data_IF_332757291493
#
_entry.id   IF_332757291493
#
_cell.length_a   1.000
_cell.length_b   1.000
_cell.length_c   1.000
_cell.angle_alpha   90.00
_cell.angle_beta   90.00
_cell.angle_gamma   90.00
#
_symmetry.space_group_name_H-M   'P 1'
#
loop_
_entity.id
_entity.type
_entity.pdbx_description
1 polymer ?
#
# COMPACT_ATOMS: atom_id res chain seq x y z
N UNK A 1 30.26 -26.37 -20.10
CA UNK A 1 28.69 -25.97 -20.13
C UNK A 1 28.12 -24.80 -19.19
N UNK A 2 27.84 -23.95 -20.12
CA UNK A 2 27.78 -22.54 -20.10
C UNK A 2 26.55 -21.88 -18.86
N UNK A 3 27.00 -21.21 -18.23
CA UNK A 3 26.56 -20.43 -17.25
C UNK A 3 25.04 -19.59 -17.54
N UNK A 4 24.27 -20.49 -17.30
CA UNK A 4 22.84 -19.14 -17.32
C UNK A 4 22.75 -18.35 -16.22
N UNK A 5 23.16 -17.57 -16.40
CA UNK A 5 23.31 -16.18 -15.23
C UNK A 5 21.82 -15.11 -16.25
N UNK A 6 20.70 -15.85 -15.49
CA UNK A 6 19.44 -15.22 -15.78
C UNK A 6 19.23 -13.68 -14.91
N UNK A 7 19.97 -12.58 -15.66
CA UNK A 7 19.77 -11.36 -15.58
C UNK A 7 18.56 -10.95 -16.06
N UNK A 8 17.14 -11.40 -15.36
CA UNK A 8 15.73 -10.47 -15.17
C UNK A 8 16.18 -9.54 -14.75
N UNK A 9 16.15 -8.77 -16.60
CA UNK A 9 16.20 -7.26 -16.12
C UNK A 9 14.18 -7.29 -15.34
N UNK A 10 14.68 -6.53 -14.50
CA UNK A 10 13.79 -5.67 -13.34
C UNK A 10 13.61 -4.67 -14.04
N UNK A 11 12.48 -4.50 -14.79
CA UNK A 11 11.57 -3.66 -15.77
C UNK A 11 11.73 -2.21 -14.55
N UNK A 12 12.87 -1.58 -14.26
CA UNK A 12 12.66 -0.50 -13.95
C UNK A 12 12.21 1.19 -13.74
N UNK A 13 11.24 0.56 -15.13
CA UNK A 13 9.93 1.72 -15.26
C UNK A 13 9.33 2.06 -14.21
N UNK A 14 9.10 3.27 -13.46
CA UNK A 14 7.73 3.43 -12.88
C UNK A 14 7.04 3.65 -13.40
N UNK A 15 5.69 2.83 -13.48
CA UNK A 15 4.54 3.02 -14.21
C UNK A 15 4.03 4.07 -13.28
N UNK A 16 4.07 4.22 -12.11
CA UNK A 16 3.61 5.21 -11.60
C UNK A 16 4.05 6.36 -10.83
N UNK A 17 4.51 7.44 -11.59
CA UNK A 17 5.49 8.77 -10.54
C UNK A 17 4.65 8.96 -9.85
N UNK A 18 4.77 8.37 -8.44
CA UNK A 18 4.19 8.52 -7.06
C UNK A 18 4.53 9.60 -7.07
N UNK A 19 4.13 10.78 -6.12
CA UNK A 19 4.80 12.14 -5.40
C UNK A 19 4.30 11.09 -3.76
N UNK A 20 5.89 11.16 -3.10
CA UNK A 20 5.52 10.72 -2.17
C UNK A 20 5.02 11.85 -0.84
N UNK A 21 5.15 12.78 -1.19
CA UNK A 21 4.80 14.13 -0.40
C UNK A 21 3.54 14.36 -0.14
N UNK A 22 2.91 14.18 -1.27
CA UNK A 22 1.53 14.15 -1.75
C UNK A 22 0.54 12.83 -0.64
N UNK A 23 1.04 11.53 -0.94
CA UNK A 23 0.83 10.36 -0.23
C UNK A 23 1.22 10.80 1.00
N UNK A 24 2.32 10.95 1.48
CA UNK A 24 2.52 11.74 3.09
C UNK A 24 1.65 12.60 3.53
N UNK A 25 0.91 13.42 3.28
CA UNK A 25 -0.13 14.58 3.35
C UNK A 25 -1.55 13.84 3.42
N UNK A 26 -1.75 13.27 2.37
CA UNK A 26 -3.39 12.62 1.94
C UNK A 26 -3.14 11.86 3.60
N UNK A 27 -2.62 10.77 3.62
CA UNK A 27 -2.46 9.71 4.67
C UNK A 27 -2.57 10.51 6.03
N UNK A 28 -1.91 11.66 6.44
CA UNK A 28 -1.42 12.55 7.69
C UNK A 28 -2.91 12.70 8.03
N UNK A 29 -3.17 13.89 6.88
CA UNK A 29 -4.56 14.17 6.83
C UNK A 29 -5.98 13.16 6.97
N UNK A 30 -5.88 12.31 6.23
CA UNK A 30 -7.32 11.15 6.65
C UNK A 30 -7.02 10.62 8.12
N UNK A 31 -5.63 10.19 8.59
CA UNK A 31 -5.41 9.36 10.03
C UNK A 31 -5.29 10.70 11.08
N UNK A 32 -5.52 11.96 10.89
CA UNK A 32 -5.01 13.28 11.80
C UNK A 32 -3.79 12.36 12.43
N UNK A 33 -2.67 12.19 11.98
CA UNK A 33 -1.42 11.50 12.35
C UNK A 33 -0.22 12.33 11.36
N UNK A 34 0.52 12.73 12.28
CA UNK A 34 2.31 12.89 11.65
C UNK A 34 2.83 12.19 11.19
N UNK A 35 3.38 11.81 10.25
CA UNK A 35 4.14 10.28 9.34
C UNK A 35 5.40 11.45 8.91
N UNK A 36 6.19 11.44 9.67
CA UNK A 36 7.93 11.74 9.44
C UNK A 36 8.82 11.11 8.18
N UNK A 37 8.64 9.91 7.81
CA UNK A 37 8.98 8.88 7.12
C UNK A 37 8.35 8.29 6.17
N UNK A 38 8.64 8.13 5.17
CA UNK A 38 7.82 7.37 3.83
C UNK A 38 9.34 6.36 3.36
N UNK A 39 8.91 4.91 3.23
CA UNK A 39 9.78 3.85 3.01
C UNK A 39 9.30 2.80 2.01
N UNK A 40 9.93 2.54 0.90
CA UNK A 40 8.94 1.41 -0.08
C UNK A 40 9.80 0.45 0.48
N UNK A 41 8.79 -0.77 0.89
CA UNK A 41 8.89 -2.23 1.25
C UNK A 41 9.14 -3.15 0.17
N UNK A 42 8.42 -3.37 -1.07
CA UNK A 42 7.71 -3.99 -2.08
C UNK A 42 7.50 -3.12 -2.83
N UNK A 43 7.76 -4.08 -3.92
CA UNK A 43 7.27 -3.33 -5.30
C UNK A 43 6.43 -4.57 -6.40
N UNK A 44 5.30 -4.93 -6.32
CA UNK A 44 5.26 -6.24 -7.45
C UNK A 44 4.21 -5.79 -8.54
N UNK A 45 3.74 -6.55 -9.32
CA UNK A 45 3.41 -6.41 -10.56
C UNK A 45 2.07 -5.79 -10.69
N UNK A 46 1.03 -5.63 -9.47
CA UNK A 46 -0.01 -5.41 -9.20
C UNK A 46 0.01 -3.77 -7.74
N UNK A 47 0.83 -4.09 -7.32
CA UNK A 47 0.91 -3.36 -5.71
C UNK A 47 2.36 -2.80 -5.81
N UNK A 48 2.21 -1.16 -5.09
CA UNK A 48 3.37 -0.76 -4.47
C UNK A 48 2.85 -1.00 -2.88
N UNK A 49 4.05 -1.64 -1.51
CA UNK A 49 3.69 -1.25 -0.57
C UNK A 49 5.10 -0.26 0.21
N UNK A 50 4.32 0.35 1.25
CA UNK A 50 4.86 1.70 1.92
C UNK A 50 4.74 1.55 3.49
N UNK A 51 6.09 1.41 3.80
CA UNK A 51 5.71 2.17 5.15
C UNK A 51 5.84 3.25 5.43
N UNK A 52 4.75 3.92 6.06
CA UNK A 52 4.74 5.31 6.37
C UNK A 52 5.13 5.42 8.02
N UNK A 53 6.12 6.16 8.61
CA UNK A 53 6.59 6.13 10.41
C UNK A 53 6.03 7.25 10.74
N UNK A 54 5.28 7.17 11.71
CA UNK A 54 5.10 8.02 13.05
C UNK A 54 6.24 8.60 13.59
N UNK A 55 6.45 10.14 14.03
CA UNK A 55 7.08 10.11 15.00
C UNK A 55 6.43 10.07 16.57
N UNK A 56 4.95 10.25 17.04
CA UNK A 56 4.37 9.96 18.01
C UNK A 56 2.80 9.15 17.39
N UNK A 57 3.14 7.85 17.20
CA UNK A 57 2.26 6.83 17.18
C UNK A 57 2.18 5.29 16.14
N UNK A 58 1.40 5.03 15.74
CA UNK A 58 1.57 3.57 15.22
C UNK A 58 2.15 3.45 13.65
N UNK A 59 3.07 3.18 13.38
CA UNK A 59 3.53 2.67 11.47
C UNK A 59 2.61 2.45 11.04
N UNK A 60 2.24 2.59 9.76
CA UNK A 60 1.47 2.19 8.77
C UNK A 60 1.80 2.19 7.64
N UNK A 61 1.20 0.70 7.51
CA UNK A 61 1.46 0.30 5.78
C UNK A 61 0.56 0.82 4.99
N UNK A 62 0.96 1.01 3.79
CA UNK A 62 0.15 1.78 2.53
C UNK A 62 0.46 0.71 1.29
N UNK A 63 -0.44 0.11 0.94
CA UNK A 63 -0.72 -0.43 -0.44
C UNK A 63 -1.98 0.20 -1.55
N UNK A 64 -0.37 0.45 -2.71
CA UNK A 64 -1.45 1.22 -3.94
C UNK A 64 -1.55 0.41 -4.70
N UNK A 65 -2.19 -0.15 -5.81
CA UNK A 65 -2.62 -0.57 -7.34
C UNK A 65 -1.62 0.21 -7.92
N UNK A 66 -0.97 -0.20 -8.59
CA UNK A 66 -0.22 0.23 -9.74
C UNK A 66 -1.46 0.04 -10.76
N UNK A 67 -1.95 -0.92 -11.00
CA UNK A 67 -2.90 -0.76 -12.37
C UNK A 67 -4.18 -0.16 -12.11
N UNK A 68 -4.85 0.89 -13.29
CA UNK A 68 -5.77 1.45 -13.28
C UNK A 68 -6.92 0.30 -13.29
N UNK A 69 -6.91 -0.71 -13.99
CA UNK A 69 -7.48 -2.00 -14.44
C UNK A 69 -7.95 -2.64 -13.33
N UNK A 70 -7.18 -2.55 -11.64
CA UNK A 70 -7.35 -3.37 -10.67
C UNK A 70 -8.97 -2.69 -10.03
N UNK A 71 -10.13 -3.68 -10.28
CA UNK A 71 -11.28 -2.91 -9.55
C UNK A 71 -11.81 -2.75 -8.54
N UNK A 72 -11.63 -1.26 -8.13
CA UNK A 72 -11.82 -0.38 -6.95
C UNK A 72 -12.88 -1.50 -5.92
N UNK A 73 -13.45 -2.64 -6.62
CA UNK A 73 -14.09 -3.26 -5.87
C UNK A 73 -13.55 -4.45 -4.91
N UNK A 74 -12.03 -4.84 -5.22
CA UNK A 74 -10.90 -5.81 -4.48
C UNK A 74 -10.38 -4.95 -3.19
N UNK A 75 -10.24 -3.82 -3.18
CA UNK A 75 -9.54 -3.10 -2.18
C UNK A 75 -11.11 -3.39 -1.15
N UNK A 76 -12.14 -3.46 -1.53
CA UNK A 76 -13.16 -3.51 -0.44
C UNK A 76 -13.71 -4.69 0.03
N UNK A 77 -13.58 -5.54 -0.86
CA UNK A 77 -14.10 -7.01 -0.39
C UNK A 77 -13.33 -7.18 0.36
N UNK A 78 -11.51 -6.72 0.27
CA UNK A 78 -10.49 -7.15 1.31
C UNK A 78 -11.10 -6.58 2.68
N UNK A 79 -11.35 -5.07 2.71
CA UNK A 79 -11.27 -4.60 4.22
C UNK A 79 -12.76 -5.18 4.57
N UNK A 80 -13.49 -5.24 3.58
CA UNK A 80 -14.85 -6.07 4.51
C UNK A 80 -14.31 -7.41 4.99
N UNK A 81 -13.61 -7.87 4.22
CA UNK A 81 -13.20 -9.22 4.48
C UNK A 81 -12.45 -9.62 6.04
N UNK A 82 -11.42 -8.54 5.87
CA UNK A 82 -10.63 -8.06 7.32
C UNK A 82 -11.47 -8.04 8.37
N UNK A 83 -12.61 -6.69 8.40
CA UNK A 83 -13.66 -6.36 9.32
C UNK A 83 -14.35 -7.80 9.52
N UNK A 84 -15.06 -8.26 8.50
CA UNK A 84 -15.72 -9.46 9.17
C UNK A 84 -14.82 -10.47 10.07
N UNK A 85 -13.57 -11.09 9.24
CA UNK A 85 -12.80 -11.93 10.14
C UNK A 85 -12.53 -10.93 11.68
N UNK A 86 -12.24 -9.82 11.90
CA UNK A 86 -12.23 -9.28 13.06
C UNK A 86 -13.33 -9.06 14.08
N UNK A 87 -14.33 -9.42 13.86
CA UNK A 87 -15.89 -9.27 14.46
C UNK A 87 -16.65 -10.52 14.33
N UNK A 88 -15.98 -11.63 13.79
CA UNK A 88 -16.48 -12.62 13.57
C UNK A 88 -15.77 -14.00 14.84
N UNK A 89 -14.42 -13.94 14.60
CA UNK A 89 -13.35 -14.79 15.14
C UNK A 89 -12.53 -14.65 15.98
N UNK A 90 -11.67 -15.21 16.12
CA UNK A 90 -10.88 -14.71 17.59
C UNK A 90 -9.41 -15.09 16.85
N UNK A 91 -9.61 -14.89 15.30
CA UNK A 91 -7.84 -14.01 14.64
C UNK A 91 -7.34 -12.96 14.66
N UNK A 92 -6.49 -12.79 15.08
CA UNK A 92 -5.48 -11.74 15.12
C UNK A 92 -5.47 -11.55 13.57
N UNK A 93 -6.28 -9.99 13.15
CA UNK A 93 -6.03 -9.25 11.92
C UNK A 93 -5.47 -7.84 11.56
N UNK A 94 -4.92 -7.08 10.65
CA UNK A 94 -4.63 -6.14 10.71
C UNK A 94 -5.87 -4.53 11.01
N UNK A 95 -5.54 -3.42 11.58
CA UNK A 95 -6.57 -2.50 11.56
C UNK A 95 -6.36 -2.18 10.01
N UNK A 96 -7.40 -1.92 9.07
CA UNK A 96 -7.34 -1.80 8.28
C UNK A 96 -8.33 -0.50 7.63
N UNK A 97 -7.80 0.54 7.22
CA UNK A 97 -9.11 1.78 6.71
C UNK A 97 -8.62 1.91 5.23
N UNK A 98 -9.54 1.67 4.30
CA UNK A 98 -9.48 2.34 3.27
C UNK A 98 -9.32 3.89 2.91
N UNK A 99 -7.95 4.44 2.22
CA UNK A 99 -8.52 5.73 1.62
C UNK A 99 -8.88 5.65 0.62
N UNK A 100 -9.41 6.87 0.06
CA UNK A 100 -9.57 6.66 -1.67
C UNK A 100 -9.45 8.08 -2.11
N UNK A 101 -8.81 8.29 -3.20
CA UNK A 101 -8.17 9.42 -3.99
C UNK A 101 -9.38 9.56 -4.97
N UNK A 102 -10.75 10.28 -4.93
CA UNK A 102 -11.51 10.54 -5.77
C UNK A 102 -10.64 11.33 -6.54
N UNK A 103 -10.41 11.27 -7.87
CA UNK A 103 -9.62 12.58 -9.00
C UNK A 103 -11.33 12.52 -9.30
N UNK A 104 -11.97 13.72 -9.41
CA UNK A 104 -12.62 14.69 -10.05
C UNK A 104 -12.25 14.49 -11.73
#
# INVERSE_FOLDING_TARGET
MNNENSNLSDDDEPALDLDINVLQQFVSSCLNRCYVRIRILTRGLNNEVYLLQSDAGTDCIVRLSRDIIHPPGKFISEVATIKYVSQNTCIKVPESVRLGLHCK
#
